data_IF_857854538180
#
_entry.id   IF_857854538180
#
_cell.length_a   1.000
_cell.length_b   1.000
_cell.length_c   1.000
_cell.angle_alpha   90.00
_cell.angle_beta   90.00
_cell.angle_gamma   90.00
#
_symmetry.space_group_name_H-M   'P 1'
#
loop_
_entity.id
_entity.type
_entity.pdbx_description
1 polymer ?
#
# COMPACT_ATOMS: atom_id res chain seq x y z
N UNK A 1 -1.39 4.46 38.88
CA UNK A 1 -1.95 3.83 37.75
C UNK A 1 -0.96 3.51 36.90
N UNK A 2 -0.23 4.83 36.34
CA UNK A 2 0.73 4.19 34.80
C UNK A 2 1.64 3.54 35.37
N UNK A 3 2.24 3.12 36.68
CA UNK A 3 3.00 1.87 37.09
C UNK A 3 2.18 0.88 36.97
N UNK A 4 1.15 0.50 36.81
CA UNK A 4 0.39 -0.51 36.31
C UNK A 4 0.67 -0.96 34.83
N UNK A 5 0.62 0.44 34.13
CA UNK A 5 0.83 0.10 32.80
C UNK A 5 1.86 -0.11 32.15
N UNK A 6 2.90 0.06 32.74
CA UNK A 6 4.73 -0.07 32.35
C UNK A 6 4.38 -1.99 32.72
N UNK A 7 3.50 -2.68 33.32
CA UNK A 7 3.28 -4.19 33.50
C UNK A 7 2.89 -4.59 32.21
N UNK A 8 2.12 -3.52 31.02
CA UNK A 8 2.08 -4.04 29.83
C UNK A 8 2.96 -3.60 29.02
N UNK A 9 4.18 -3.94 29.35
CA UNK A 9 5.52 -3.80 28.43
C UNK A 9 5.89 -5.27 28.45
N UNK A 10 6.42 -5.68 27.45
CA UNK A 10 7.22 -6.94 26.91
C UNK A 10 8.51 -7.57 27.82
N UNK A 11 8.70 -8.37 28.50
CA UNK A 11 9.60 -8.58 29.94
C UNK A 11 11.01 -7.92 29.08
N UNK A 12 11.60 -8.47 28.43
CA UNK A 12 12.62 -7.65 27.75
C UNK A 12 12.80 -6.30 27.89
N UNK A 13 11.64 -5.92 27.27
CA UNK A 13 11.79 -4.50 27.41
C UNK A 13 11.43 -3.75 28.81
N UNK A 14 10.89 -4.70 29.88
CA UNK A 14 11.05 -3.53 30.87
C UNK A 14 12.42 -4.18 32.09
N UNK A 15 13.08 -5.15 31.43
CA UNK A 15 14.54 -5.47 31.99
C UNK A 15 15.60 -4.35 31.66
N UNK A 16 15.33 -3.83 30.37
CA UNK A 16 16.41 -2.48 29.92
C UNK A 16 16.17 -1.58 30.37
N UNK A 17 14.17 -0.54 30.23
CA UNK A 17 13.99 0.54 30.38
C UNK A 17 13.14 0.49 31.78
N UNK A 18 12.87 0.19 32.49
CA UNK A 18 11.61 -0.03 33.72
C UNK A 18 12.08 0.99 34.58
N UNK A 19 13.42 0.68 34.83
CA UNK A 19 14.11 1.85 36.19
C UNK A 19 13.99 2.96 35.34
N UNK A 20 14.48 3.34 33.93
CA UNK A 20 14.54 4.71 33.47
C UNK A 20 12.84 5.54 33.10
N UNK A 21 12.11 4.48 33.00
CA UNK A 21 10.36 4.96 33.05
C UNK A 21 10.22 5.45 34.07
N UNK A 22 10.58 4.35 35.59
CA UNK A 22 10.02 5.05 36.64
C UNK A 22 10.36 6.39 37.48
N UNK A 23 11.67 6.74 36.79
CA UNK A 23 12.40 8.03 37.14
C UNK A 23 11.75 9.06 36.14
N UNK A 24 11.01 8.88 34.89
CA UNK A 24 10.71 10.13 34.53
C UNK A 24 9.29 10.20 34.51
N UNK A 25 8.51 9.27 35.07
CA UNK A 25 7.31 9.40 35.86
C UNK A 25 6.99 10.07 37.29
N UNK A 26 8.59 10.13 37.48
CA UNK A 26 8.18 10.71 38.81
C UNK A 26 8.53 12.27 38.74
N UNK A 27 9.53 12.57 37.72
CA UNK A 27 9.86 13.84 37.60
C UNK A 27 8.99 14.67 36.63
N UNK A 28 7.44 13.98 35.79
CA UNK A 28 6.85 14.80 35.30
C UNK A 28 5.76 14.63 35.93
N UNK A 29 4.61 15.82 35.99
CA UNK A 29 3.29 15.52 36.53
C UNK A 29 2.84 14.81 35.74
N UNK A 30 1.73 13.57 36.06
CA UNK A 30 0.88 12.34 35.24
C UNK A 30 -0.62 13.53 34.83
N UNK A 31 -0.35 13.41 33.44
CA UNK A 31 -1.88 13.67 32.47
C UNK A 31 -2.20 12.60 31.82
N UNK A 32 -3.16 12.65 31.65
CA UNK A 32 -3.90 11.49 31.32
C UNK A 32 -3.24 10.97 29.57
N UNK A 33 -3.41 12.07 29.12
CA UNK A 33 -2.61 11.82 27.95
C UNK A 33 -1.42 11.00 27.84
N UNK A 34 -0.70 10.79 29.38
CA UNK A 34 0.69 10.64 29.49
C UNK A 34 0.24 9.23 29.86
N UNK A 35 -1.23 8.82 30.26
CA UNK A 35 -1.52 7.36 30.03
C UNK A 35 -1.58 6.58 29.31
N UNK A 36 -2.78 7.50 28.13
CA UNK A 36 -2.77 7.04 26.38
C UNK A 36 -1.48 6.35 25.93
N UNK A 37 -0.49 7.63 25.89
CA UNK A 37 1.11 7.67 25.34
C UNK A 37 0.89 6.06 25.92
N UNK A 38 1.96 6.02 27.10
CA UNK A 38 1.86 5.04 27.99
C UNK A 38 1.32 3.51 27.34
N UNK A 39 0.04 3.78 27.19
CA UNK A 39 -0.57 2.10 26.91
C UNK A 39 -0.50 1.95 25.34
N UNK A 40 -0.51 3.22 24.38
CA UNK A 40 -0.09 3.14 22.95
C UNK A 40 1.24 2.24 22.69
N UNK A 41 2.20 2.82 23.51
CA UNK A 41 3.88 2.56 23.71
C UNK A 41 4.16 0.96 23.99
N UNK A 42 2.86 0.61 24.95
CA UNK A 42 3.23 -0.77 24.85
C UNK A 42 2.62 -1.95 24.17
N UNK A 43 1.37 -1.08 23.69
CA UNK A 43 0.83 -2.04 22.21
C UNK A 43 2.32 -1.94 21.45
N UNK A 44 3.00 -0.68 20.79
CA UNK A 44 3.93 -0.68 20.17
C UNK A 44 5.20 -1.54 20.24
N UNK A 45 5.91 -1.79 21.44
CA UNK A 45 6.36 -2.36 22.07
C UNK A 45 6.11 -4.00 21.79
N UNK A 46 4.95 -4.30 22.22
CA UNK A 46 4.71 -5.91 21.54
C UNK A 46 4.52 -6.00 20.08
N UNK A 47 4.36 -5.40 19.19
CA UNK A 47 4.60 -5.02 17.79
C UNK A 47 5.99 -5.10 17.63
N UNK A 48 6.82 -4.61 18.59
CA UNK A 48 8.45 -4.42 18.01
C UNK A 48 8.97 -4.90 19.01
N UNK A 49 8.67 -6.32 19.62
CA UNK A 49 9.63 -7.06 20.28
C UNK A 49 11.02 -6.96 20.23
N UNK A 50 11.38 -7.41 19.41
CA UNK A 50 12.61 -8.07 18.29
C UNK A 50 13.58 -6.57 18.03
N UNK A 51 13.08 -5.34 18.09
CA UNK A 51 13.57 -3.87 18.10
C UNK A 51 14.95 -3.29 19.74
N UNK A 52 14.74 -4.41 20.14
CA UNK A 52 15.85 -4.41 21.47
C UNK A 52 17.01 -4.13 20.97
N UNK A 53 17.83 -2.87 21.43
CA UNK A 53 19.17 -2.17 20.60
C UNK A 53 20.67 -3.37 20.34
N UNK A 54 19.94 -4.11 20.17
CA UNK A 54 21.67 -4.60 19.40
C UNK A 54 21.74 -4.45 18.19
N UNK A 55 22.78 -3.23 17.52
CA UNK A 55 22.54 -1.93 16.63
C UNK A 55 22.75 -2.52 15.50
N UNK A 56 22.95 -3.67 14.99
CA UNK A 56 23.07 -4.13 13.57
C UNK A 56 21.82 -5.01 13.29
N UNK A 57 21.31 -5.66 14.01
CA UNK A 57 20.19 -6.58 13.69
C UNK A 57 18.89 -5.61 13.86
N UNK A 58 19.04 -4.39 14.47
CA UNK A 58 17.51 -3.99 15.08
C UNK A 58 17.68 -2.75 13.65
N UNK A 59 18.87 -2.44 13.07
CA UNK A 59 19.13 -1.88 11.52
C UNK A 59 18.71 -2.21 10.51
N UNK A 60 18.92 -3.19 10.14
CA UNK A 60 18.70 -3.91 9.44
C UNK A 60 16.72 -4.39 9.17
N UNK A 61 16.38 -5.07 10.31
CA UNK A 61 15.00 -4.77 10.64
C UNK A 61 14.38 -3.84 10.50
N UNK A 62 14.58 -2.49 11.09
CA UNK A 62 14.22 -1.15 10.51
C UNK A 62 14.11 -1.34 9.44
N UNK A 63 15.17 -1.46 7.83
CA UNK A 63 15.18 -0.77 6.44
C UNK A 63 14.36 -2.03 5.94
N UNK A 64 14.25 -3.22 6.45
CA UNK A 64 13.47 -4.07 5.92
C UNK A 64 11.87 -4.10 6.08
N UNK A 65 11.34 -3.58 7.73
CA UNK A 65 9.93 -3.37 7.81
C UNK A 65 9.82 -2.28 7.21
N UNK A 66 10.98 -1.29 6.69
CA UNK A 66 10.75 0.20 6.12
C UNK A 66 9.94 -0.07 4.77
N UNK A 67 11.03 -1.10 4.52
CA UNK A 67 10.60 -1.61 2.66
C UNK A 67 9.27 -2.28 2.37
N UNK A 68 8.64 -3.30 3.62
CA UNK A 68 7.52 -4.09 3.76
C UNK A 68 6.36 -3.30 3.33
N UNK A 69 6.65 -1.64 4.35
CA UNK A 69 5.51 -1.17 4.46
C UNK A 69 5.44 -0.02 3.52
N UNK A 70 6.49 -0.13 2.67
CA UNK A 70 6.42 1.19 1.21
C UNK A 70 6.10 -0.06 0.29
N UNK A 71 6.17 -1.02 0.29
CA UNK A 71 5.53 -1.88 -0.89
C UNK A 71 3.93 -2.32 -0.48
N UNK A 72 3.73 -2.31 0.38
CA UNK A 72 2.30 -2.42 1.08
C UNK A 72 1.38 -1.04 0.72
N UNK A 73 1.81 -0.36 1.10
CA UNK A 73 1.46 1.22 0.71
C UNK A 73 1.14 1.45 -0.66
N UNK A 74 2.26 1.03 -1.15
CA UNK A 74 1.92 1.32 -3.16
C UNK A 74 0.70 0.78 -3.32
N UNK A 75 0.60 -0.80 -3.14
CA UNK A 75 -0.62 -1.71 -3.37
C UNK A 75 -1.30 -1.17 -2.92
N UNK A 76 -2.11 -0.53 -1.81
CA UNK A 76 -3.07 -0.03 -1.19
C UNK A 76 -3.24 1.10 -2.19
N UNK A 77 -2.33 1.88 -2.68
CA UNK A 77 -2.43 3.35 -3.56
C UNK A 77 -2.50 3.01 -4.93
N UNK A 78 -2.14 1.94 -5.04
CA UNK A 78 -2.57 1.30 -6.52
C UNK A 78 -4.40 0.95 -6.79
N UNK A 79 -4.44 0.42 -5.76
CA UNK A 79 -5.74 0.26 -5.91
C UNK A 79 -7.12 0.91 -5.35
N UNK A 80 -6.44 2.07 -4.54
CA UNK A 80 -6.94 3.36 -4.64
C UNK A 80 -7.22 4.16 -5.78
N UNK A 81 -5.88 3.96 -6.84
CA UNK A 81 -6.19 4.66 -8.25
C UNK A 81 -7.05 3.86 -8.90
N UNK A 82 -6.54 3.00 -8.87
CA UNK A 82 -7.48 1.68 -9.92
C UNK A 82 -9.31 1.93 -9.47
N UNK A 83 -9.51 2.34 -8.21
CA UNK A 83 -11.21 2.59 -7.92
C UNK A 83 -11.32 4.10 -8.64
N UNK A 84 -10.48 5.09 -8.65
CA UNK A 84 -10.61 6.24 -9.23
C UNK A 84 -10.99 6.02 -10.70
N UNK A 85 -9.73 5.10 -11.09
CA UNK A 85 -10.48 4.38 -13.06
C UNK A 85 -11.94 4.19 -13.08
N UNK A 86 -12.03 3.50 -12.22
CA UNK A 86 -13.62 2.25 -12.45
C UNK A 86 -14.40 3.62 -11.96
N UNK A 87 -14.24 4.70 -11.58
CA UNK A 87 -15.31 6.08 -11.36
C UNK A 87 -15.14 6.81 -13.03
N UNK A 88 -14.81 6.67 -14.19
CA UNK A 88 -14.45 6.73 -15.58
C UNK A 88 -15.85 6.58 -16.26
N UNK A 89 -15.93 4.92 -15.98
CA UNK A 89 -17.06 4.13 -16.81
C UNK A 89 -18.32 4.71 -16.16
N UNK A 90 -19.53 5.39 -17.15
CA UNK A 90 -19.14 5.02 -18.91
C UNK A 90 -18.13 6.29 -19.59
N UNK A 91 -17.08 5.65 -20.17
CA UNK A 91 -16.05 6.76 -20.69
C UNK A 91 -16.46 7.17 -21.87
N UNK A 92 -17.79 7.31 -22.18
CA UNK A 92 -18.08 8.75 -23.10
C UNK A 92 -18.40 9.68 -22.42
N UNK A 93 -18.94 9.80 -21.59
CA UNK A 93 -19.21 11.08 -20.66
C UNK A 93 -18.09 11.91 -20.29
N UNK A 94 -17.21 10.88 -19.98
CA UNK A 94 -16.09 11.71 -19.21
C UNK A 94 -15.09 12.37 -21.09
N UNK A 95 -14.90 11.29 -22.13
CA UNK A 95 -14.60 12.12 -22.90
C UNK A 95 -15.32 13.35 -23.64
N UNK A 96 -16.54 13.45 -23.47
CA UNK A 96 -17.00 14.66 -23.49
C UNK A 96 -16.50 16.37 -22.44
N UNK A 97 -16.40 16.04 -21.37
CA UNK A 97 -16.23 16.58 -20.45
C UNK A 97 -14.68 16.48 -20.98
N UNK A 98 -13.99 16.08 -20.99
CA UNK A 98 -12.17 16.09 -20.99
C UNK A 98 -11.79 16.71 -22.58
N UNK A 99 -12.75 16.71 -23.39
CA UNK A 99 -12.69 17.60 -24.65
C UNK A 99 -13.07 18.87 -24.66
N UNK A 100 -14.05 19.13 -23.71
CA UNK A 100 -14.77 20.75 -23.11
C UNK A 100 -13.30 21.27 -22.00
N UNK A 101 -13.22 20.25 -21.47
CA UNK A 101 -11.73 21.25 -20.11
C UNK A 101 -10.59 20.17 -20.35
N UNK A 102 -9.39 20.82 -21.31
CA UNK A 102 -8.38 19.85 -21.93
C UNK A 102 -7.30 20.38 -20.54
N UNK A 103 -7.68 21.01 -19.65
CA UNK A 103 -6.74 20.66 -18.19
C UNK A 103 -7.24 20.07 -17.28
N UNK A 104 -8.16 19.06 -17.40
CA UNK A 104 -8.87 17.35 -16.84
C UNK A 104 -7.75 16.91 -17.74
N UNK A 105 -7.67 16.86 -18.75
CA UNK A 105 -7.47 15.67 -19.40
C UNK A 105 -5.11 15.82 -19.33
N UNK A 106 -5.45 17.08 -19.03
CA UNK A 106 -3.21 17.01 -18.84
C UNK A 106 -3.52 16.53 -17.37
N UNK A 107 -4.16 16.68 -16.10
CA UNK A 107 -3.96 15.97 -15.29
C UNK A 107 -4.02 15.05 -15.15
N UNK A 108 -5.01 14.19 -15.83
CA UNK A 108 -5.22 12.78 -16.03
C UNK A 108 -3.92 12.32 -16.73
N UNK A 109 -3.79 12.54 -17.90
CA UNK A 109 -2.62 11.78 -18.27
C UNK A 109 -0.97 12.62 -17.10
N UNK A 110 -0.79 13.06 -16.46
CA UNK A 110 0.44 13.28 -15.22
C UNK A 110 0.50 12.22 -14.51
N UNK A 111 -1.32 12.24 -13.63
CA UNK A 111 -1.02 11.76 -12.72
C UNK A 111 -0.90 9.76 -13.48
N UNK A 112 -1.26 9.68 -14.72
CA UNK A 112 -1.55 7.92 -15.26
C UNK A 112 -0.33 8.03 -15.40
N UNK A 113 0.86 8.62 -15.82
CA UNK A 113 2.31 8.94 -15.68
C UNK A 113 3.09 8.77 -14.52
N UNK A 114 2.63 9.25 -13.72
CA UNK A 114 3.18 9.01 -11.56
C UNK A 114 3.06 7.73 -11.36
N UNK A 115 1.81 7.60 -11.78
CA UNK A 115 1.54 5.66 -11.57
C UNK A 115 2.57 4.94 -12.28
N UNK A 116 2.65 5.11 -13.80
CA UNK A 116 3.48 4.48 -14.37
C UNK A 116 4.87 4.55 -13.75
N UNK A 117 5.74 5.59 -13.02
CA UNK A 117 6.75 5.70 -12.70
C UNK A 117 6.62 5.36 -11.84
N UNK A 118 5.71 5.30 -10.65
CA UNK A 118 5.90 4.75 -9.17
C UNK A 118 6.08 3.18 -9.62
N UNK A 119 5.04 2.38 -10.20
CA UNK A 119 5.17 1.13 -10.81
C UNK A 119 6.70 0.50 -11.35
N UNK A 120 7.34 1.19 -11.91
CA UNK A 120 8.95 1.16 -12.47
C UNK A 120 9.46 1.29 -11.23
N UNK A 121 9.51 2.13 -10.31
CA UNK A 121 10.32 2.25 -8.85
C UNK A 121 10.02 0.89 -7.98
N UNK A 122 8.82 0.83 -8.01
CA UNK A 122 8.51 -0.66 -7.35
C UNK A 122 9.20 -1.99 -8.30
N UNK A 123 9.30 -2.26 -9.23
CA UNK A 123 9.57 -3.23 -10.39
C UNK A 123 11.47 -3.37 -9.79
N UNK A 124 11.47 -1.75 -10.10
CA UNK A 124 13.44 -1.46 -10.19
C UNK A 124 13.59 -2.36 -8.19
N UNK A 125 12.87 -2.04 -7.35
CA UNK A 125 12.96 -2.76 -6.05
C UNK A 125 12.91 -4.25 -5.49
N UNK A 126 11.93 -4.44 -6.47
CA UNK A 126 10.83 -6.04 -6.22
C UNK A 126 11.92 -7.10 -6.67
N UNK A 127 11.97 -6.60 -8.00
CA UNK A 127 12.54 -7.47 -9.16
C UNK A 127 14.21 -8.12 -8.65
N UNK A 128 15.15 -7.43 -8.39
CA UNK A 128 16.41 -8.14 -7.86
C UNK A 128 16.00 -8.76 -6.60
N UNK A 129 15.14 -8.17 -5.61
CA UNK A 129 14.85 -8.79 -4.77
C UNK A 129 14.18 -10.66 -4.91
N UNK A 130 13.36 -10.68 -6.01
CA UNK A 130 12.70 -11.87 -6.17
C UNK A 130 13.43 -12.69 -6.73
N UNK A 131 14.41 -12.13 -7.29
CA UNK A 131 15.47 -12.86 -8.33
C UNK A 131 16.37 -13.37 -7.11
N UNK A 132 16.86 -12.75 -6.39
CA UNK A 132 18.06 -13.54 -5.17
C UNK A 132 16.93 -14.55 -4.43
N UNK A 133 16.32 -14.29 -3.66
CA UNK A 133 15.42 -15.22 -3.51
C UNK A 133 14.62 -16.59 -3.75
N UNK A 134 14.32 -16.47 -5.21
CA UNK A 134 14.02 -17.19 -6.10
C UNK A 134 15.31 -18.14 -6.37
N UNK A 135 16.03 -18.15 -6.34
CA UNK A 135 17.56 -18.42 -6.49
C UNK A 135 17.89 -19.04 -5.55
N UNK A 136 18.23 -18.18 -4.35
CA UNK A 136 18.31 -18.95 -3.27
C UNK A 136 17.72 -20.64 -2.62
N UNK A 137 16.01 -20.11 -2.40
CA UNK A 137 14.98 -21.01 -2.25
C UNK A 137 15.24 -22.47 -3.53
N UNK A 138 15.34 -21.96 -4.59
CA UNK A 138 16.00 -22.89 -5.88
C UNK A 138 16.89 -23.83 -5.46
N UNK A 139 17.99 -23.51 -4.41
CA UNK A 139 19.32 -23.93 -4.63
C UNK A 139 19.38 -24.39 -3.30
N UNK A 140 18.76 -24.22 -2.15
CA UNK A 140 18.32 -24.80 -1.05
C UNK A 140 17.07 -25.88 -0.66
N UNK A 141 16.33 -25.97 -2.05
CA UNK A 141 15.09 -26.90 -2.11
C UNK A 141 14.10 -26.83 -1.73
N UNK A 142 14.03 -25.30 -0.97
CA UNK A 142 12.67 -24.86 0.17
C UNK A 142 11.47 -24.62 -0.74
N UNK A 143 10.72 -25.36 -0.95
CA UNK A 143 9.61 -25.59 -1.65
C UNK A 143 8.73 -24.81 -0.69
N UNK A 144 9.03 -24.65 0.70
CA UNK A 144 7.39 -23.41 1.27
C UNK A 144 7.90 -22.21 1.00
N UNK A 145 9.39 -21.82 -0.05
CA UNK A 145 9.31 -20.40 -0.15
C UNK A 145 8.69 -20.48 -1.47
N UNK A 146 9.08 -21.65 -2.62
CA UNK A 146 8.87 -21.17 -3.65
C UNK A 146 7.11 -21.24 -4.01
N UNK A 147 6.16 -22.11 -2.73
CA UNK A 147 4.84 -22.23 -3.20
C UNK A 147 4.23 -20.80 -2.51
N UNK A 148 4.81 -20.28 -1.38
CA UNK A 148 4.41 -18.35 -1.42
C UNK A 148 4.96 -17.82 -2.71
N UNK A 149 6.20 -17.70 -2.96
CA UNK A 149 6.35 -16.81 -4.27
C UNK A 149 5.63 -17.47 -5.53
N UNK A 150 5.10 -18.26 -5.51
CA UNK A 150 3.82 -18.65 -6.06
C UNK A 150 2.82 -18.32 -6.69
N UNK A 151 2.30 -17.82 -5.16
CA UNK A 151 1.16 -16.92 -4.91
C UNK A 151 0.70 -16.02 -5.68
N UNK A 152 1.45 -14.98 -5.71
CA UNK A 152 0.88 -13.78 -7.06
C UNK A 152 0.81 -13.81 -7.89
N UNK A 153 1.68 -14.62 -8.71
CA UNK A 153 1.22 -14.96 -10.25
C UNK A 153 0.45 -15.80 -10.22
N UNK A 154 -0.07 -16.86 -9.91
CA UNK A 154 -1.23 -17.31 -9.40
C UNK A 154 -2.13 -16.70 -9.55
N UNK A 155 -2.32 -15.40 -8.71
CA UNK A 155 -3.71 -14.24 -8.25
C UNK A 155 -3.75 -13.84 -9.70
N UNK A 156 -3.00 -13.26 -10.43
CA UNK A 156 -2.88 -12.59 -11.23
C UNK A 156 -3.68 -13.34 -12.42
N UNK A 157 -2.80 -14.68 -12.62
CA UNK A 157 -3.57 -15.46 -13.80
C UNK A 157 -5.01 -16.00 -13.44
N UNK A 158 -5.50 -16.14 -12.42
CA UNK A 158 -7.02 -16.32 -11.85
C UNK A 158 -8.07 -15.01 -12.16
N UNK A 159 -7.33 -13.68 -12.08
CA UNK A 159 -8.09 -12.06 -12.35
C UNK A 159 -7.91 -12.38 -13.76
N UNK A 160 -7.26 -12.54 -14.47
CA UNK A 160 -6.75 -12.37 -15.95
C UNK A 160 -7.97 -12.81 -16.58
N UNK A 161 -7.78 -14.90 -16.22
CA UNK A 161 -8.71 -15.83 -16.53
C UNK A 161 -10.22 -15.01 -16.27
N UNK A 162 -10.90 -14.58 -15.33
CA UNK A 162 -11.63 -14.05 -14.79
C UNK A 162 -12.17 -13.09 -15.78
N UNK A 163 -11.37 -11.87 -15.62
CA UNK A 163 -11.71 -11.09 -17.12
C UNK A 163 -12.03 -11.38 -18.61
N UNK A 164 -11.30 -12.58 -18.97
CA UNK A 164 -11.54 -12.91 -20.07
C UNK A 164 -12.79 -14.03 -20.30
N UNK A 165 -12.66 -14.16 -19.40
CA UNK A 165 -14.61 -14.87 -19.25
C UNK A 165 -15.72 -14.13 -18.96
N UNK A 166 -15.49 -12.53 -18.48
CA UNK A 166 -16.37 -11.98 -18.18
C UNK A 166 -16.47 -10.61 -19.09
N UNK A 167 -15.45 -10.50 -20.45
CA UNK A 167 -15.80 -9.61 -21.31
C UNK A 167 -16.84 -10.04 -22.39
N UNK A 168 -16.91 -11.44 -22.93
CA UNK A 168 -18.12 -11.98 -23.54
C UNK A 168 -19.20 -12.07 -22.62
N UNK A 169 -19.31 -12.57 -21.54
CA UNK A 169 -20.52 -12.18 -20.84
C UNK A 169 -21.38 -11.21 -20.45
N UNK A 170 -20.69 -10.00 -20.52
CA UNK A 170 -20.65 -8.45 -20.24
C UNK A 170 -21.54 -7.99 -21.61
N UNK A 171 -20.97 -8.61 -22.47
CA UNK A 171 -20.89 -7.76 -23.83
C UNK A 171 -22.21 -8.12 -24.86
N UNK A 172 -23.10 -7.90 -23.71
CA UNK A 172 -24.54 -7.55 -24.27
C UNK A 172 -24.44 -6.13 -24.26
N UNK A 173 -23.64 -5.82 -24.53
CA UNK A 173 -23.38 -4.42 -24.91
C UNK A 173 -23.67 -3.80 -26.54
N UNK A 174 -25.13 -4.08 -26.69
CA UNK A 174 -26.16 -3.31 -27.66
C UNK A 174 -24.97 -2.51 -28.50
N UNK A 175 -25.52 -2.96 -29.68
CA UNK A 175 -24.79 -3.08 -30.89
C UNK A 175 -25.90 -1.64 -31.16
N UNK A 176 -25.37 -0.57 -30.79
CA UNK A 176 -26.17 0.88 -31.76
C UNK A 176 -26.59 1.40 -30.69
N UNK A 177 -26.11 2.93 -30.82
CA UNK A 177 -26.60 4.08 -30.14
C UNK A 177 -27.91 4.79 -29.20
N UNK A 178 -29.25 3.45 -29.22
CA UNK A 178 -29.95 4.15 -28.11
C UNK A 178 -30.93 3.24 -27.33
N UNK A 179 -30.28 2.70 -26.42
CA UNK A 179 -31.49 2.02 -25.68
C UNK A 179 -30.34 2.35 -23.79
N UNK A 180 -31.83 2.81 -22.91
CA UNK A 180 -31.42 3.21 -21.68
C UNK A 180 -30.62 2.45 -20.87
N UNK A 181 -30.07 2.78 -20.07
CA UNK A 181 -28.91 2.41 -19.13
C UNK A 181 -29.84 0.56 -18.97
N UNK A 182 -28.72 -0.13 -18.88
CA UNK A 182 -29.39 -1.65 -19.04
C UNK A 182 -29.19 -2.03 -17.48
N UNK A 183 -30.54 -2.19 -17.33
CA UNK A 183 -30.92 -2.72 -15.60
C UNK A 183 -29.40 -3.85 -15.56
N UNK A 184 -28.99 -3.59 -13.68
CA UNK A 184 -28.38 -4.56 -13.89
C UNK A 184 -28.85 -5.98 -13.02
N UNK A 185 -28.80 -6.96 -14.19
CA UNK A 185 -29.02 -8.34 -13.98
C UNK A 185 -28.37 -8.85 -12.66
N UNK A 186 -28.90 -9.43 -12.21
CA UNK A 186 -28.58 -10.32 -10.90
C UNK A 186 -27.64 -11.12 -11.02
N UNK A 187 -27.29 -11.81 -12.37
CA UNK A 187 -26.17 -12.15 -13.13
C UNK A 187 -24.96 -11.22 -12.88
N UNK A 188 -24.90 -10.25 -13.85
CA UNK A 188 -23.96 -9.11 -13.80
C UNK A 188 -23.73 -8.13 -12.30
N UNK A 189 -24.58 -8.20 -11.52
CA UNK A 189 -24.25 -7.90 -10.52
C UNK A 189 -23.49 -9.08 -9.61
N UNK A 190 -23.59 -10.31 -9.17
CA UNK A 190 -22.68 -11.49 -8.95
C UNK A 190 -21.62 -11.42 -9.49
N UNK A 191 -21.03 -11.03 -10.72
CA UNK A 191 -20.20 -11.41 -11.75
C UNK A 191 -19.00 -10.33 -11.41
N UNK A 192 -19.99 -9.17 -10.89
CA UNK A 192 -19.08 -7.73 -10.70
C UNK A 192 -18.77 -7.78 -9.09
N UNK A 193 -18.94 -8.34 -8.24
CA UNK A 193 -18.96 -8.52 -6.86
C UNK A 193 -17.92 -9.91 -6.90
N UNK A 194 -18.31 -10.68 -7.07
CA UNK A 194 -17.26 -12.06 -7.77
C UNK A 194 -15.72 -11.04 -8.16
N UNK A 195 -15.62 -10.26 -9.23
CA UNK A 195 -14.27 -9.88 -9.41
C UNK A 195 -14.02 -8.91 -8.26
N UNK A 196 -14.62 -8.16 -7.46
CA UNK A 196 -14.01 -7.32 -6.39
C UNK A 196 -13.40 -7.94 -5.43
N UNK A 197 -14.15 -9.11 -5.11
CA UNK A 197 -13.89 -10.04 -3.85
C UNK A 197 -12.64 -11.04 -4.47
N UNK A 198 -12.64 -11.47 -5.66
CA UNK A 198 -11.11 -12.16 -6.15
C UNK A 198 -9.94 -11.30 -5.83
N UNK A 199 -10.03 -9.83 -6.73
CA UNK A 199 -9.28 -8.95 -6.55
C UNK A 199 -8.64 -8.60 -5.22
N UNK A 200 -9.55 -8.57 -4.47
CA UNK A 200 -8.73 -8.08 -2.83
C UNK A 200 -8.60 -9.39 -2.27
N UNK A 201 -9.16 -10.51 -2.47
CA UNK A 201 -8.68 -11.78 -1.75
C UNK A 201 -7.13 -12.36 -2.52
N UNK A 202 -7.05 -11.85 -4.08
CA UNK A 202 -5.49 -11.75 -4.31
C UNK A 202 -4.78 -11.42 -3.97
N UNK A 203 -5.06 -9.93 -3.87
CA UNK A 203 -3.99 -8.79 -3.21
C UNK A 203 -3.50 -9.50 -1.71
N UNK A 204 -4.61 -9.29 -1.06
CA UNK A 204 -4.04 -10.00 0.32
C UNK A 204 -3.40 -11.19 0.46
N UNK A 205 -3.96 -12.05 -0.09
CA UNK A 205 -3.10 -13.36 0.03
C UNK A 205 -1.55 -13.33 -0.75
N UNK A 206 -1.35 -12.24 -1.64
CA UNK A 206 0.02 -11.86 -2.88
C UNK A 206 0.68 -11.26 -1.23
N UNK A 207 0.33 -9.74 -0.57
CA UNK A 207 0.29 -9.34 0.18
C UNK A 207 1.48 -10.25 1.22
N UNK A 208 0.44 -11.05 1.71
CA UNK A 208 0.75 -11.86 3.33
C UNK A 208 1.70 -13.08 2.73
N UNK A 209 1.92 -13.22 1.27
CA UNK A 209 2.78 -14.35 0.90
C UNK A 209 4.05 -13.87 0.44
N UNK A 210 4.03 -12.31 0.42
CA UNK A 210 5.49 -11.42 0.14
C UNK A 210 6.16 -11.19 1.65
N UNK A 211 5.27 -11.05 1.91
CA UNK A 211 5.58 -10.51 3.58
C UNK A 211 6.19 -11.07 4.12
N UNK A 212 5.71 -12.73 3.86
CA UNK A 212 5.96 -13.83 4.91
C UNK A 212 7.38 -14.66 4.30
N UNK A 213 7.53 -14.29 3.06
CA UNK A 213 8.32 -14.72 2.43
C UNK A 213 9.53 -13.84 2.52
N UNK A 214 9.42 -12.45 2.48
CA UNK A 214 10.62 -11.64 3.55
C UNK A 214 11.12 -11.95 4.46
N UNK A 215 9.89 -11.89 5.49
CA UNK A 215 10.25 -12.41 6.81
C UNK A 215 11.51 -13.74 7.18
N UNK A 216 10.92 -14.81 6.06
CA UNK A 216 11.99 -16.40 5.97
C UNK A 216 13.23 -16.10 4.87
N UNK A 217 13.70 -14.71 4.22
CA UNK A 217 14.69 -14.71 3.74
C UNK A 217 15.71 -14.08 4.91
N UNK A 218 17.32 -14.47 4.26
CA UNK A 218 18.32 -13.72 4.79
C UNK A 218 18.56 -12.95 3.60
N UNK A 219 19.24 -11.66 3.73
CA UNK A 219 19.15 -10.88 2.94
C UNK A 219 20.82 -9.98 3.01
N UNK A 220 21.38 -10.11 2.59
CA UNK A 220 22.79 -9.16 2.37
C UNK A 220 22.85 -7.97 2.21
N UNK A 221 23.47 -7.24 3.36
CA UNK A 221 23.07 -5.51 3.62
C UNK A 221 23.80 -4.86 1.91
N UNK A 222 24.47 -5.16 1.20
CA UNK A 222 24.63 -4.22 0.16
C UNK A 222 23.71 -4.27 -1.18
N UNK A 223 22.49 -5.19 -0.87
CA UNK A 223 21.46 -5.07 -1.43
C UNK A 223 20.03 -4.31 -0.87
N UNK A 224 20.03 -3.94 0.54
CA UNK A 224 19.23 -3.35 0.94
C UNK A 224 19.94 -1.71 0.83
N UNK A 225 21.53 -1.74 0.66
CA UNK A 225 21.50 0.02 0.25
C UNK A 225 21.00 0.18 -1.29
N UNK A 226 20.91 -0.92 -2.42
CA UNK A 226 20.26 -0.85 -3.56
C UNK A 226 18.68 -0.23 -3.42
N UNK A 227 18.09 -0.74 -2.78
CA UNK A 227 16.69 -0.90 -2.61
C UNK A 227 16.45 0.78 -2.33
N UNK A 228 17.18 1.62 -1.61
CA UNK A 228 16.54 2.55 -1.16
C UNK A 228 16.55 4.00 -2.09
N UNK A 229 17.03 3.38 -3.45
CA UNK A 229 17.20 4.66 -4.45
C UNK A 229 15.53 4.10 -5.31
N UNK A 230 15.58 3.15 -5.50
CA UNK A 230 13.82 2.48 -5.97
C UNK A 230 12.40 3.33 -4.84
N UNK A 231 12.63 3.09 -3.62
CA UNK A 231 11.62 3.52 -2.67
C UNK A 231 11.54 4.78 -2.67
N UNK A 232 12.62 5.78 -2.88
CA UNK A 232 12.48 7.33 -3.25
C UNK A 232 11.36 7.43 -4.69
N UNK A 233 12.10 6.49 -5.49
CA UNK A 233 10.92 7.15 -6.49
C UNK A 233 9.75 6.63 -6.55
N UNK A 234 9.54 5.43 -5.96
CA UNK A 234 7.81 5.08 -5.51
C UNK A 234 7.10 5.66 -4.41
N UNK A 235 8.18 6.40 -3.28
CA UNK A 235 7.72 7.94 -2.87
C UNK A 235 6.99 8.90 -3.19
N UNK A 236 7.94 9.25 -4.38
CA UNK A 236 7.67 10.60 -5.35
C UNK A 236 6.61 10.01 -6.37
N UNK A 237 5.91 8.81 -6.48
CA UNK A 237 5.13 8.53 -7.39
C UNK A 237 3.76 9.00 -6.92
N UNK A 238 3.56 7.98 -5.16
CA UNK A 238 2.41 7.94 -4.84
C UNK A 238 2.32 9.69 -4.54
N UNK A 239 3.60 10.05 -3.94
CA UNK A 239 3.04 11.65 -3.33
C UNK A 239 2.69 12.96 -4.25
N UNK A 240 2.82 12.36 -5.69
CA UNK A 240 3.34 13.19 -7.09
C UNK A 240 1.65 12.83 -6.86
N UNK A 241 1.31 11.46 -7.11
CA UNK A 241 -0.17 11.01 -7.83
C UNK A 241 -0.98 11.61 -6.94
N UNK A 242 -0.84 11.78 -5.56
CA UNK A 242 -1.87 12.01 -4.66
C UNK A 242 -1.62 13.74 -4.79
N UNK A 243 -1.06 14.46 -5.17
CA UNK A 243 -1.31 16.01 -5.13
C UNK A 243 -2.04 16.39 -6.71
N UNK A 244 -1.81 14.99 -7.72
CA UNK A 244 -2.39 15.47 -8.77
C UNK A 244 -3.69 14.98 -8.77
N UNK A 245 -4.39 13.98 -7.78
CA UNK A 245 -5.62 13.33 -7.37
C UNK A 245 -6.37 14.56 -6.71
N UNK A 246 -6.01 15.17 -6.42
CA UNK A 246 -6.23 16.50 -5.34
C UNK A 246 -6.62 17.69 -6.06
N UNK A 247 -5.71 17.79 -7.67
CA UNK A 247 -5.76 19.20 -8.12
C UNK A 247 -7.36 18.44 -9.31
N UNK A 248 -7.03 17.11 -9.97
CA UNK A 248 -8.39 16.55 -10.74
C UNK A 248 -9.20 16.83 -9.64
N UNK A 249 -9.44 16.15 -8.38
CA UNK A 249 -11.02 15.90 -7.74
C UNK A 249 -11.54 18.23 -7.36
N UNK A 250 -10.49 19.40 -7.37
CA UNK A 250 -10.57 20.18 -7.44
C UNK A 250 -11.56 20.91 -8.69
N UNK A 251 -10.60 20.36 -9.89
CA UNK A 251 -11.10 20.41 -11.38
C UNK A 251 -12.55 20.11 -11.61
N UNK A 252 -12.81 19.02 -10.94
CA UNK A 252 -14.19 18.03 -10.90
C UNK A 252 -15.33 18.57 -10.51
N UNK A 253 -15.09 19.47 -9.48
CA UNK A 253 -15.79 20.34 -8.49
C UNK A 253 -16.12 21.41 -9.02
N UNK A 254 -14.99 22.27 -9.97
CA UNK A 254 -14.99 23.76 -10.46
C UNK A 254 -15.53 23.49 -11.75
N UNK A 255 -15.34 22.36 -12.69
CA UNK A 255 -15.62 22.75 -13.82
C UNK A 255 -16.56 22.19 -14.36
N UNK A 256 -16.58 20.41 -13.94
CA UNK A 256 -17.87 19.40 -14.18
C UNK A 256 -18.59 18.98 -13.06
N UNK A 257 -18.99 19.11 -11.97
CA UNK A 257 -19.66 18.88 -10.95
C UNK A 257 -20.75 17.57 -11.34
N UNK A 258 -21.40 17.82 -12.76
CA UNK A 258 -21.69 16.60 -13.23
C UNK A 258 -21.16 14.85 -13.08
N UNK A 259 -19.74 15.43 -12.97
CA UNK A 259 -18.99 14.30 -13.17
C UNK A 259 -18.71 13.43 -11.56
N UNK A 260 -18.85 14.49 -10.83
CA UNK A 260 -18.56 14.48 -9.07
C UNK A 260 -19.46 13.40 -8.57
N UNK A 261 -19.07 11.46 -8.49
CA UNK A 261 -19.88 10.99 -7.75
C UNK A 261 -19.18 11.57 -6.25
N UNK A 262 -19.63 11.75 -5.25
CA UNK A 262 -18.84 12.39 -4.08
C UNK A 262 -18.41 10.84 -2.94
N UNK A 263 -19.24 9.80 -2.99
CA UNK A 263 -18.59 8.78 -2.07
C UNK A 263 -17.59 8.09 -2.52
N UNK A 264 -17.46 7.51 -3.91
CA UNK A 264 -16.10 6.89 -4.72
C UNK A 264 -15.50 7.59 -4.20
N UNK A 265 -14.97 8.94 -4.66
CA UNK A 265 -14.03 10.05 -4.79
C UNK A 265 -13.23 10.17 -3.27
N UNK A 266 -13.99 10.71 -2.44
CA UNK A 266 -13.97 10.61 -1.04
C UNK A 266 -13.18 9.52 -0.33
N UNK A 267 -13.88 8.50 -0.79
CA UNK A 267 -13.01 6.86 0.02
C UNK A 267 -11.43 6.77 -0.54
N UNK A 268 -11.42 7.14 -1.99
CA UNK A 268 -10.06 7.02 -2.46
C UNK A 268 -9.26 8.31 -1.95
N UNK A 269 -9.59 9.16 -1.75
CA UNK A 269 -8.81 10.37 -0.79
C UNK A 269 -8.07 9.47 -0.20
N UNK A 270 -9.36 9.37 0.91
CA UNK A 270 -9.08 8.72 2.18
C UNK A 270 -7.53 7.75 2.23
N UNK A 271 -7.98 7.01 1.10
CA UNK A 271 -7.00 5.55 1.35
C UNK A 271 -5.49 6.23 0.96
N UNK A 272 -5.46 7.27 -0.07
CA UNK A 272 -4.05 7.77 -0.96
C UNK A 272 -3.71 8.85 -0.17
N UNK A 273 -3.99 9.64 1.20
CA UNK A 273 -3.75 10.03 1.93
C UNK A 273 -3.13 8.93 3.11
N UNK A 274 -3.80 8.53 3.46
CA UNK A 274 -3.11 7.47 4.80
C UNK A 274 -2.12 6.61 3.82
N UNK A 275 -1.93 6.00 2.92
CA UNK A 275 -1.27 5.32 2.10
C UNK A 275 0.57 6.55 1.80
N UNK A 276 -0.03 8.16 1.45
CA UNK A 276 0.86 8.96 1.30
C UNK A 276 1.82 9.12 2.80
N UNK A 277 0.96 9.63 3.86
CA UNK A 277 1.45 9.66 5.04
C UNK A 277 2.44 8.05 5.66
N UNK A 278 1.77 7.08 5.28
CA UNK A 278 2.64 6.09 5.98
C UNK A 278 3.72 5.68 4.94
N UNK A 279 4.06 6.28 3.84
CA UNK A 279 4.97 5.53 2.91
C UNK A 279 6.08 7.18 3.07
N UNK A 280 5.36 8.43 3.60
CA UNK A 280 6.09 9.32 3.96
C UNK A 280 7.41 9.30 5.33
N UNK A 281 6.58 8.70 5.99
CA UNK A 281 7.06 7.94 7.47
C UNK A 281 7.91 6.85 7.43
N UNK A 282 7.47 5.70 6.17
CA UNK A 282 8.37 5.03 6.46
C UNK A 282 9.81 5.22 5.85
N UNK A 283 9.93 5.90 4.46
CA UNK A 283 10.89 6.51 3.99
C UNK A 283 11.53 7.11 4.73
N UNK A 284 11.28 8.37 5.53
CA UNK A 284 11.97 8.99 6.65
C UNK A 284 12.94 7.94 7.13
N UNK A 285 11.98 7.03 8.50
CA UNK A 285 13.17 6.30 8.98
C UNK A 285 14.19 4.92 8.31
N UNK A 286 13.26 4.80 7.07
CA UNK A 286 14.54 3.67 6.20
C UNK A 286 15.98 5.24 5.91
N UNK A 287 16.01 6.22 6.01
CA UNK A 287 17.10 7.05 5.57
C UNK A 287 17.73 7.61 6.71
N UNK A 288 16.85 7.74 7.67
CA UNK A 288 17.69 8.25 9.40
C UNK A 288 18.47 6.97 9.81
N UNK A 289 17.86 5.80 9.43
CA UNK A 289 18.79 4.54 10.05
C UNK A 289 20.12 4.21 9.22
N UNK A 290 19.85 4.85 7.71
CA UNK A 290 21.42 4.59 6.74
C UNK A 290 22.47 5.90 7.30
N UNK A 291 21.68 7.01 7.92
CA UNK A 291 22.63 8.24 8.31
C UNK A 291 23.24 8.09 9.59
N UNK A 292 22.52 7.24 10.22
CA UNK A 292 23.50 6.53 11.64
C UNK A 292 24.02 5.18 11.77
N UNK A 293 24.97 5.21 10.90
CA UNK A 293 25.53 3.47 10.82
C UNK A 293 26.03 3.16 12.39
#
# INVERSE_FOLDING_TARGET
MARYLLWLYPQVWRERYLAEMEELLQEHPLTNWTLIDLFLGSIDAHLHVNLIPGRLTAMTYRLRNSEIVIFCAFVFYTLAWLAVRLVRDPLAAWQQATQQHPEIKITLNIVDGLEGLALLGVAAGALPLLITIFAFAFKKKRWDILGLLAVPPLAFITLVGYLLVLGPASTQKVNGNTAPEASLTPLAFLLQMGFVILLLAGVIASLVSITLCLKKSQLDKPLLDLILLPAGIVTLGITGGLVGTIVLIALLYTEAPQLTSVVPLAVSLIVMLATGLITLTAFRQGWIARANP
#
